data_IF_470880224175
#
_entry.id   IF_470880224175
#
_cell.length_a   1.000
_cell.length_b   1.000
_cell.length_c   1.000
_cell.angle_alpha   90.00
_cell.angle_beta   90.00
_cell.angle_gamma   90.00
#
_symmetry.space_group_name_H-M   'P 1'
#
loop_
_entity.id
_entity.type
_entity.pdbx_description
1 polymer ?
#
# COMPACT_ATOMS: atom_id res chain seq x y z
N UNK A 1 -5.53 1.15 -11.35
CA UNK A 1 -5.72 -0.03 -10.23
C UNK A 1 -7.34 -0.39 -10.48
N UNK A 2 -8.42 -0.58 -10.89
CA UNK A 2 -8.99 -1.66 -11.22
C UNK A 2 -8.59 -2.87 -11.45
N UNK A 3 -8.15 -3.44 -12.18
CA UNK A 3 -8.33 -4.44 -12.07
C UNK A 3 -7.66 -5.56 -10.82
N UNK A 4 -6.45 -4.67 -9.42
CA UNK A 4 -6.45 -5.43 -8.43
C UNK A 4 -6.70 -4.56 -7.07
N UNK A 5 -8.02 -4.18 -7.81
CA UNK A 5 -8.50 -3.11 -6.27
C UNK A 5 -9.07 -3.82 -5.30
N UNK A 6 -9.09 -4.73 -5.07
CA UNK A 6 -9.71 -5.88 -4.27
C UNK A 6 -8.64 -6.74 -3.63
N UNK A 7 -7.67 -6.50 -4.53
CA UNK A 7 -6.31 -7.84 -3.98
C UNK A 7 -5.59 -7.45 -3.48
N UNK A 8 -5.42 -8.25 -2.47
CA UNK A 8 -4.26 -7.99 -1.43
C UNK A 8 -3.57 -9.49 -1.89
N UNK A 9 -1.94 -9.24 -1.76
CA UNK A 9 -1.24 -10.37 -1.37
C UNK A 9 -0.61 -10.58 -0.31
N UNK A 10 -0.67 -12.14 0.13
CA UNK A 10 -0.13 -12.31 1.25
C UNK A 10 0.96 -13.33 1.35
N UNK A 11 2.01 -13.21 2.21
CA UNK A 11 3.14 -14.12 1.96
C UNK A 11 4.06 -13.79 3.30
N UNK A 12 4.68 -15.05 3.82
CA UNK A 12 5.07 -15.01 5.20
C UNK A 12 6.36 -14.19 5.36
N UNK A 13 6.70 -13.59 4.24
CA UNK A 13 7.67 -12.50 4.30
C UNK A 13 7.15 -10.96 4.45
N UNK A 14 5.61 -10.76 3.13
CA UNK A 14 5.19 -9.53 3.04
C UNK A 14 3.68 -9.40 3.36
N UNK A 15 3.09 -8.67 3.77
CA UNK A 15 1.52 -8.32 3.13
C UNK A 15 1.50 -7.11 2.07
N UNK A 16 0.71 -7.31 1.08
CA UNK A 16 0.81 -6.08 -0.19
C UNK A 16 -0.99 -5.84 -0.44
N UNK A 17 -1.22 -4.70 0.12
CA UNK A 17 -2.51 -4.42 0.10
C UNK A 17 -2.73 -2.88 -0.51
N UNK A 18 -4.05 -3.44 -1.62
CA UNK A 18 -4.43 -1.85 -2.81
C UNK A 18 -4.43 -0.56 -1.73
N UNK A 19 -3.59 0.39 -2.55
CA UNK A 19 -3.40 2.06 -2.41
C UNK A 19 -4.71 2.45 -2.02
N UNK A 20 -5.21 2.41 -1.11
CA UNK A 20 -6.44 2.96 -0.77
C UNK A 20 -6.62 4.44 0.16
N UNK A 21 -7.72 5.83 -0.37
CA UNK A 21 -7.38 7.08 0.25
C UNK A 21 -7.18 6.89 1.65
N UNK A 22 -7.48 6.32 2.59
CA UNK A 22 -7.03 6.42 3.54
C UNK A 22 -5.37 6.22 4.29
N UNK A 23 -4.72 5.36 3.29
CA UNK A 23 -3.56 5.43 3.04
C UNK A 23 -2.85 6.94 2.68
N UNK A 24 -3.20 7.92 1.96
CA UNK A 24 -2.96 9.21 1.78
C UNK A 24 -2.14 10.05 2.93
N UNK A 25 -2.89 10.38 3.85
CA UNK A 25 -2.77 11.45 5.02
C UNK A 25 -1.19 11.00 5.42
N UNK A 26 -1.06 9.24 5.59
CA UNK A 26 -0.09 8.76 6.21
C UNK A 26 1.09 8.97 5.07
N UNK A 27 1.01 8.29 3.83
CA UNK A 27 1.69 8.39 3.02
C UNK A 27 2.63 10.40 2.89
N UNK A 28 1.54 11.16 3.04
CA UNK A 28 2.10 12.55 2.79
C UNK A 28 2.82 12.82 3.95
N UNK A 29 2.77 12.14 4.78
CA UNK A 29 3.46 12.66 6.16
C UNK A 29 4.84 12.32 6.09
N UNK A 30 4.81 10.98 5.04
CA UNK A 30 6.52 10.65 5.05
C UNK A 30 6.89 11.36 3.66
N UNK A 31 6.01 12.40 3.02
CA UNK A 31 6.54 12.98 1.99
C UNK A 31 7.04 14.01 1.83
N UNK A 32 6.61 14.37 3.09
CA UNK A 32 7.43 15.97 4.28
C UNK A 32 9.11 15.73 3.98
N UNK A 33 9.17 14.60 4.21
CA UNK A 33 10.71 14.10 4.51
C UNK A 33 11.26 14.43 2.82
N UNK A 34 12.70 15.04 2.52
CA UNK A 34 13.42 15.59 1.92
C UNK A 34 14.36 13.86 0.95
N UNK A 35 14.68 13.51 1.63
CA UNK A 35 15.80 12.26 1.60
C UNK A 35 14.90 11.63 0.98
N UNK A 36 13.83 10.82 1.59
CA UNK A 36 12.82 9.71 0.91
C UNK A 36 12.19 10.37 -0.38
N UNK A 37 12.13 11.55 -0.18
CA UNK A 37 11.18 11.84 -1.83
C UNK A 37 12.56 11.94 -2.89
N UNK A 38 13.87 11.89 -2.40
CA UNK A 38 14.96 12.24 -3.34
C UNK A 38 15.10 10.46 -3.70
N UNK A 39 14.81 9.84 -2.41
CA UNK A 39 15.56 8.53 -2.61
C UNK A 39 14.07 7.77 -3.63
N UNK A 40 12.94 7.91 -3.78
CA UNK A 40 11.51 7.62 -4.46
C UNK A 40 11.52 8.13 -5.58
N UNK A 41 12.04 9.18 -5.90
CA UNK A 41 11.52 10.56 -7.00
C UNK A 41 10.07 10.89 -7.01
N UNK A 42 9.90 11.25 -5.94
CA UNK A 42 8.64 11.96 -5.79
C UNK A 42 8.64 13.45 -5.30
N UNK A 43 7.66 14.16 -6.15
CA UNK A 43 7.23 15.32 -6.18
C UNK A 43 6.98 15.39 -4.47
N UNK A 44 6.82 17.22 -3.91
CA UNK A 44 6.35 17.13 -3.21
C UNK A 44 4.45 18.11 -3.50
N UNK A 45 3.97 17.33 -2.62
CA UNK A 45 2.19 17.79 -3.68
C UNK A 45 1.87 18.07 -1.97
N UNK A 46 0.68 18.92 -2.44
CA UNK A 46 0.39 18.94 -1.47
C UNK A 46 -1.07 17.95 -0.73
N UNK A 47 -1.29 17.84 0.76
CA UNK A 47 -2.52 16.93 0.64
C UNK A 47 -3.43 16.54 -0.28
N UNK A 48 -4.50 17.57 -1.14
CA UNK A 48 -5.21 17.44 -1.45
C UNK A 48 -4.64 16.97 -3.03
N UNK A 49 -3.86 17.64 -3.91
CA UNK A 49 -2.83 16.83 -5.05
C UNK A 49 -2.72 15.04 -4.44
N UNK A 50 -2.28 15.16 -3.30
CA UNK A 50 -2.36 13.43 -3.35
C UNK A 50 -3.18 12.84 -3.11
N UNK A 51 -4.19 13.38 -3.47
CA UNK A 51 -5.85 12.39 -3.39
C UNK A 51 -6.11 12.32 -4.67
N UNK A 52 -5.79 13.53 -5.05
CA UNK A 52 -6.12 13.32 -6.67
C UNK A 52 -5.10 12.19 -7.58
N UNK A 53 -4.18 12.91 -7.31
CA UNK A 53 -2.93 11.94 -7.74
C UNK A 53 -3.29 9.61 -7.07
N UNK A 54 -3.66 9.57 -6.08
CA UNK A 54 -4.51 8.53 -5.52
C UNK A 54 -5.38 8.31 -6.25
N UNK A 55 -6.39 8.89 -6.60
CA UNK A 55 -7.34 8.49 -7.36
C UNK A 55 -7.18 8.31 -8.96
N UNK A 56 -6.43 9.20 -9.22
CA UNK A 56 -5.68 8.81 -10.64
C UNK A 56 -5.02 7.33 -10.76
N UNK A 57 -4.42 7.02 -9.77
CA UNK A 57 -3.60 5.86 -10.03
C UNK A 57 -4.67 5.20 -9.65
N UNK A 58 -5.65 4.79 -8.67
CA UNK A 58 -6.43 3.95 -8.66
C UNK A 58 -7.36 3.91 -9.49
N UNK A 59 -7.86 4.23 -10.43
CA UNK A 59 -8.20 4.32 -11.77
C UNK A 59 -7.91 4.16 -13.36
N UNK A 60 -6.38 3.95 -13.13
CA UNK A 60 -5.55 3.54 -14.13
C UNK A 60 -5.65 1.98 -14.64
N UNK A 61 -5.59 2.40 -15.83
CA UNK A 61 -5.96 0.75 -16.20
C UNK A 61 -4.30 -0.38 -16.37
N UNK A 62 -3.47 0.40 -16.43
CA UNK A 62 -1.96 -0.36 -16.60
C UNK A 62 -0.93 0.23 -15.34
N UNK A 63 -1.35 0.31 -14.32
CA UNK A 63 -1.05 0.52 -13.27
C UNK A 63 -1.92 -0.63 -12.08
N UNK A 64 -0.86 -1.31 -10.91
CA UNK A 64 -1.24 -1.75 -10.18
C UNK A 64 -0.39 -1.21 -8.90
N UNK A 65 -0.94 -0.27 -7.80
CA UNK A 65 -0.07 -0.04 -6.75
C UNK A 65 -0.59 -0.70 -4.98
N UNK A 66 0.49 -0.75 -4.84
CA UNK A 66 0.22 -1.13 -3.44
C UNK A 66 0.93 -1.02 -2.30
N UNK A 67 0.61 -0.87 -0.97
CA UNK A 67 1.07 -0.34 0.48
C UNK A 67 2.02 -1.56 0.58
N UNK A 68 3.10 -1.84 1.17
CA UNK A 68 3.90 -2.96 1.77
C UNK A 68 3.73 -2.74 3.06
N UNK A 69 3.46 -3.55 3.75
CA UNK A 69 2.90 -4.05 4.52
C UNK A 69 3.38 -5.25 5.64
N UNK A 70 4.05 -5.10 7.09
CA UNK A 70 4.38 -6.44 7.42
C UNK A 70 3.92 -7.68 7.15
N UNK A 71 4.39 -8.80 7.32
CA UNK A 71 3.50 -10.19 6.94
C UNK A 71 2.35 -10.17 8.30
N UNK A 72 1.34 -10.92 7.85
CA UNK A 72 0.14 -11.21 8.46
C UNK A 72 0.36 -11.69 10.11
N UNK A 73 0.05 -11.91 10.88
CA UNK A 73 0.63 -12.80 12.28
C UNK A 73 0.32 -14.16 11.20
N UNK A 74 0.51 -15.21 11.03
CA UNK A 74 0.50 -16.89 11.33
C UNK A 74 -0.61 -16.97 11.96
N UNK A 75 -1.69 -17.31 11.71
CA UNK A 75 -2.66 -18.19 12.33
C UNK A 75 -1.82 -19.37 13.46
N UNK A 76 -2.72 -19.43 14.49
CA UNK A 76 -1.58 -20.82 14.84
C UNK A 76 -2.52 -21.90 14.13
N UNK A 77 -1.55 -22.62 13.74
CA UNK A 77 -2.17 -23.79 12.74
C UNK A 77 -2.83 -24.60 14.33
N UNK A 78 -4.32 -24.66 14.62
CA UNK A 78 -4.60 -26.13 15.45
C UNK A 78 -4.12 -27.21 15.07
N UNK A 79 -2.88 -27.43 15.71
CA UNK A 79 -2.65 -28.50 15.35
C UNK A 79 -3.34 -29.54 16.35
N UNK A 80 -4.04 -30.33 15.37
CA UNK A 80 -5.29 -31.50 15.73
C UNK A 80 -4.04 -32.30 16.70
N UNK A 81 -4.97 -32.32 17.75
CA UNK A 81 -4.30 -33.66 18.56
C UNK A 81 -4.70 -34.80 17.89
N UNK A 82 -3.96 -35.66 17.78
CA UNK A 82 -4.05 -37.15 17.03
C UNK A 82 -3.53 -38.00 18.78
N UNK A 83 -5.06 -38.89 18.28
CA UNK A 83 -5.29 -39.26 19.73
C UNK A 83 -4.13 -40.95 19.98
#
# INVERSE_FOLDING_TARGET
MRVNENLAISTPQVLLVPYDPHHVGRYHQWMQNEDLREATASDLLTLEEEYENQQSWRTAHDKLTFIVCQPAAASPTSAGSED
#
